data_IF_538776118290
#
_entry.id   IF_538776118290
#
_cell.length_a   1.000
_cell.length_b   1.000
_cell.length_c   1.000
_cell.angle_alpha   90.00
_cell.angle_beta   90.00
_cell.angle_gamma   90.00
#
_symmetry.space_group_name_H-M   'P 1'
#
loop_
_entity.id
_entity.type
_entity.pdbx_description
1 polymer ?
#
# COMPACT_ATOMS: atom_id res chain seq x y z
N UNK A 1 -11.55 -44.30 38.57
CA UNK A 1 -11.10 -42.89 38.17
C UNK A 1 -12.59 -42.18 37.78
N UNK A 2 -12.89 -41.84 39.11
CA UNK A 2 -14.74 -41.26 38.69
C UNK A 2 -15.06 -39.74 39.53
N UNK A 3 -14.36 -39.46 40.21
CA UNK A 3 -14.10 -38.12 41.30
C UNK A 3 -13.66 -36.46 40.67
N UNK A 4 -13.47 -36.34 39.16
CA UNK A 4 -13.86 -35.21 38.69
C UNK A 4 -14.51 -34.81 37.58
N UNK A 5 -15.91 -35.31 37.88
CA UNK A 5 -16.90 -34.58 36.75
C UNK A 5 -17.90 -34.00 37.61
N UNK A 6 -17.84 -32.49 37.61
CA UNK A 6 -18.98 -31.77 38.06
C UNK A 6 -20.04 -31.52 37.05
N UNK A 7 -21.56 -31.65 37.76
CA UNK A 7 -22.20 -31.40 36.14
C UNK A 7 -23.13 -30.10 37.20
N UNK A 8 -23.68 -29.21 36.29
CA UNK A 8 -24.17 -28.27 37.13
C UNK A 8 -23.52 -26.98 36.09
N UNK A 9 -23.82 -25.51 36.82
CA UNK A 9 -22.87 -24.24 36.66
C UNK A 9 -21.98 -24.02 37.36
N UNK A 10 -20.58 -24.03 36.87
CA UNK A 10 -19.66 -23.23 37.76
C UNK A 10 -19.46 -21.72 37.76
N UNK A 11 -19.44 -21.01 38.44
CA UNK A 11 -18.87 -19.61 38.32
C UNK A 11 -17.98 -19.70 38.61
N UNK A 12 -16.93 -19.09 38.32
CA UNK A 12 -15.68 -18.82 38.55
C UNK A 12 -15.04 -17.22 38.38
N UNK A 13 -14.99 -16.22 39.50
CA UNK A 13 -15.05 -15.07 39.87
C UNK A 13 -13.68 -14.99 38.79
N UNK A 14 -13.21 -14.24 37.96
CA UNK A 14 -11.95 -13.74 37.34
C UNK A 14 -11.74 -12.07 37.99
N UNK A 15 -11.11 -11.35 38.87
CA UNK A 15 -10.78 -10.65 38.93
C UNK A 15 -9.81 -9.89 38.01
N UNK A 16 -9.03 -10.70 36.83
CA UNK A 16 -8.55 -9.74 35.84
C UNK A 16 -8.57 -9.16 34.93
N UNK A 17 -8.12 -7.71 34.79
CA UNK A 17 -8.50 -6.31 34.58
C UNK A 17 -8.70 -6.61 33.31
N UNK A 18 -9.85 -5.60 32.78
CA UNK A 18 -10.65 -5.42 31.98
C UNK A 18 -9.91 -6.01 30.43
N UNK A 19 -10.33 -6.62 29.31
CA UNK A 19 -9.89 -6.50 27.78
C UNK A 19 -9.75 -5.52 27.05
N UNK A 20 -8.65 -4.93 26.91
CA UNK A 20 -8.85 -4.03 26.11
C UNK A 20 -8.65 -4.47 25.06
N UNK A 21 -9.67 -3.22 24.25
CA UNK A 21 -10.13 -3.17 23.06
C UNK A 21 -8.86 -2.26 22.15
N UNK A 22 -8.14 -2.66 21.60
CA UNK A 22 -7.09 -1.93 21.05
C UNK A 22 -7.84 -1.04 20.10
N UNK A 23 -7.56 -0.16 19.55
CA UNK A 23 -7.94 0.20 18.32
C UNK A 23 -7.56 -0.07 16.97
N UNK A 24 -7.38 -0.53 16.06
CA UNK A 24 -7.31 -0.93 14.94
C UNK A 24 -6.41 0.29 14.13
N UNK A 25 -5.01 0.41 13.77
CA UNK A 25 -4.21 1.07 13.30
C UNK A 25 -4.40 1.16 11.81
N UNK A 26 -5.66 2.09 11.01
CA UNK A 26 -5.94 2.19 9.74
C UNK A 26 -4.97 2.62 8.72
N UNK A 27 -4.12 3.16 9.14
CA UNK A 27 -3.17 4.43 8.82
C UNK A 27 -2.19 3.72 8.01
N UNK A 28 -1.73 2.58 8.84
CA UNK A 28 -0.62 1.98 7.60
C UNK A 28 -0.59 1.56 6.11
N UNK A 29 0.17 2.12 5.25
CA UNK A 29 0.25 1.98 4.01
C UNK A 29 1.02 1.17 3.56
N UNK A 30 0.22 -0.13 2.63
CA UNK A 30 1.11 -1.17 1.57
C UNK A 30 1.35 -0.46 0.45
N UNK A 31 2.41 -0.12 -0.16
CA UNK A 31 2.60 -0.30 -1.22
C UNK A 31 3.85 -1.26 -2.08
N UNK A 32 3.41 -1.75 -3.45
CA UNK A 32 4.14 -2.25 -4.50
C UNK A 32 4.73 -1.24 -5.07
N UNK A 33 6.31 -1.04 -5.50
CA UNK A 33 6.82 -0.60 -6.40
C UNK A 33 8.53 -1.10 -7.09
N UNK A 34 8.58 -0.82 -8.25
CA UNK A 34 10.22 -0.91 -8.77
C UNK A 34 10.94 0.32 -8.10
N UNK A 35 12.16 -0.13 -7.81
CA UNK A 35 13.69 0.48 -7.95
C UNK A 35 14.83 -0.41 -8.26
N UNK A 36 15.28 0.03 -9.25
CA UNK A 36 17.07 -1.12 -9.19
C UNK A 36 17.72 -0.38 -8.43
N UNK A 37 18.19 0.92 -8.66
CA UNK A 37 19.14 1.45 -7.78
C UNK A 37 19.27 1.48 -6.57
N UNK A 38 17.60 1.74 -5.65
CA UNK A 38 17.22 1.45 -4.11
C UNK A 38 18.50 1.10 -3.92
N UNK A 39 18.89 0.99 -2.59
CA UNK A 39 19.43 0.76 -1.50
C UNK A 39 19.32 -0.93 -1.02
N UNK A 40 19.73 -1.96 -1.81
CA UNK A 40 19.24 -3.56 -1.25
C UNK A 40 19.27 -3.88 -0.31
N UNK A 41 20.15 -3.23 0.71
CA UNK A 41 20.03 -3.57 2.16
C UNK A 41 18.38 -3.43 2.94
N UNK A 42 18.17 -1.78 2.54
CA UNK A 42 17.28 -1.60 3.17
C UNK A 42 16.11 -1.53 2.01
N UNK A 43 16.25 -2.09 0.71
CA UNK A 43 14.76 -2.58 -0.09
C UNK A 43 15.07 -4.10 -0.52
N UNK A 44 14.91 -4.72 0.52
CA UNK A 44 15.09 -6.47 -0.40
C UNK A 44 14.13 -6.68 -1.67
N UNK A 45 14.58 -7.69 -2.38
CA UNK A 45 13.56 -7.75 -3.21
C UNK A 45 12.78 -8.77 -2.84
N UNK A 46 11.58 -8.62 -3.07
CA UNK A 46 10.07 -9.39 -2.81
C UNK A 46 10.05 -9.62 -1.37
N UNK A 47 10.70 -8.56 -0.39
CA UNK A 47 10.26 -8.95 1.09
C UNK A 47 9.63 -7.38 1.46
N UNK A 48 8.34 -7.67 2.47
CA UNK A 48 8.21 -6.65 2.50
C UNK A 48 8.81 -5.71 3.85
N UNK A 49 9.09 -4.89 3.39
CA UNK A 49 10.47 -3.42 5.06
C UNK A 49 8.87 -2.55 5.62
N UNK A 50 9.53 -2.18 6.76
CA UNK A 50 8.58 -0.97 7.69
C UNK A 50 9.55 -0.26 7.58
N UNK A 51 8.68 0.83 7.00
CA UNK A 51 9.03 2.42 7.23
C UNK A 51 8.64 3.08 8.40
N UNK A 52 8.92 3.61 9.29
CA UNK A 52 8.37 4.54 10.39
C UNK A 52 8.46 5.36 10.37
N UNK A 53 9.22 6.07 9.39
CA UNK A 53 9.16 7.62 8.72
C UNK A 53 9.89 7.82 7.48
N UNK A 54 9.09 7.91 6.62
CA UNK A 54 9.34 7.77 4.99
C UNK A 54 10.42 9.14 4.44
N UNK A 55 10.43 10.34 5.33
CA UNK A 55 11.62 11.32 5.07
C UNK A 55 12.80 10.55 5.02
N UNK A 56 13.49 10.11 6.24
CA UNK A 56 14.50 9.94 6.57
C UNK A 56 15.04 8.34 5.07
N UNK A 57 14.41 7.91 4.52
CA UNK A 57 14.91 6.78 4.08
C UNK A 57 14.57 7.16 2.41
N UNK A 58 14.07 8.58 2.22
CA UNK A 58 13.76 9.01 0.48
C UNK A 58 15.10 9.12 -0.22
N UNK A 59 16.32 9.59 0.41
CA UNK A 59 17.52 9.29 -0.21
C UNK A 59 17.89 7.82 -0.34
N UNK A 60 17.87 7.07 -0.02
CA UNK A 60 18.04 5.50 -0.36
C UNK A 60 17.19 4.88 -1.33
N UNK A 61 16.07 5.97 -1.59
CA UNK A 61 15.06 4.98 -2.73
C UNK A 61 15.60 5.10 -4.12
N UNK A 62 16.95 5.56 -4.36
CA UNK A 62 17.30 5.76 -5.73
C UNK A 62 16.47 6.67 -6.79
N UNK A 63 16.92 7.14 -7.79
CA UNK A 63 16.28 7.89 -8.60
C UNK A 63 15.38 6.83 -9.77
N UNK A 64 15.60 5.55 -9.98
CA UNK A 64 14.94 4.99 -11.07
C UNK A 64 13.71 4.07 -10.09
N UNK A 65 12.46 3.93 -11.59
CA UNK A 65 11.27 3.49 -10.76
C UNK A 65 10.62 4.26 -10.36
N UNK A 66 9.68 3.77 -9.50
CA UNK A 66 8.26 4.06 -9.06
C UNK A 66 8.49 4.70 -8.11
N UNK A 67 9.48 3.92 -6.67
CA UNK A 67 9.76 3.83 -5.52
C UNK A 67 9.94 5.40 -4.88
N UNK A 68 10.50 5.92 -5.47
CA UNK A 68 11.04 7.45 -4.71
C UNK A 68 10.00 8.28 -4.80
N UNK A 69 9.02 8.28 -6.23
CA UNK A 69 7.83 9.59 -6.57
C UNK A 69 6.62 8.81 -5.36
N UNK A 70 6.45 7.55 -4.66
CA UNK A 70 5.57 6.90 -4.45
C UNK A 70 5.30 7.47 -3.23
N UNK A 71 6.47 6.89 -2.56
CA UNK A 71 7.08 7.11 -1.18
C UNK A 71 7.66 9.30 -0.86
N UNK A 72 7.92 10.24 -2.07
CA UNK A 72 7.56 11.23 -2.02
C UNK A 72 6.12 12.10 -1.93
N UNK A 73 5.22 11.31 -2.62
CA UNK A 73 4.07 11.77 -2.47
C UNK A 73 3.07 11.41 -1.90
N UNK A 74 3.34 10.67 -0.81
CA UNK A 74 3.21 10.11 0.79
C UNK A 74 3.58 11.17 1.73
N UNK A 75 5.21 10.71 1.78
CA UNK A 75 5.71 11.72 2.88
C UNK A 75 5.01 13.43 3.20
N UNK A 76 4.89 13.73 1.42
CA UNK A 76 4.39 15.30 1.58
C UNK A 76 2.95 15.39 2.57
N UNK A 77 2.30 14.17 2.13
CA UNK A 77 0.72 14.50 2.95
C UNK A 77 0.75 14.23 4.04
N UNK A 78 1.71 13.28 4.57
CA UNK A 78 1.76 12.35 6.04
C UNK A 78 2.89 11.42 6.66
N UNK A 79 3.47 11.96 7.70
CA UNK A 79 4.40 10.48 8.14
C UNK A 79 3.65 9.72 8.99
N UNK A 80 3.45 8.32 8.26
CA UNK A 80 2.61 7.26 9.22
C UNK A 80 3.79 6.22 8.98
N UNK A 81 3.73 5.03 9.00
CA UNK A 81 3.88 3.73 8.70
C UNK A 81 3.80 3.48 7.49
N UNK A 82 4.57 3.15 6.42
CA UNK A 82 4.66 2.20 5.60
C UNK A 82 5.54 1.29 4.71
N UNK A 83 4.61 0.06 4.62
CA UNK A 83 5.03 -1.74 4.18
C UNK A 83 5.44 -1.43 2.73
N UNK A 84 6.70 -1.69 2.65
CA UNK A 84 7.46 -1.08 1.01
C UNK A 84 7.54 -2.59 0.89
N UNK A 85 7.33 -3.00 -0.55
CA UNK A 85 7.89 -4.35 -1.12
C UNK A 85 8.24 -3.49 -2.84
N UNK A 86 9.89 -4.34 -2.47
CA UNK A 86 10.03 -3.51 -3.69
C UNK A 86 10.15 -5.15 -5.04
N UNK A 87 9.49 -4.84 -5.97
CA UNK A 87 9.81 -5.71 -7.35
C UNK A 87 10.82 -5.19 -8.02
N UNK A 88 11.42 -6.23 -8.63
CA UNK A 88 12.28 -5.86 -10.19
C UNK A 88 11.56 -4.84 -10.96
N UNK A 89 12.35 -4.34 -11.81
CA UNK A 89 12.16 -4.15 -13.39
C UNK A 89 12.11 -4.58 -14.27
N UNK A 90 11.25 -4.98 -15.13
CA UNK A 90 11.65 -6.20 -15.98
C UNK A 90 12.46 -5.31 -17.22
N UNK A 91 13.13 -6.39 -17.38
CA UNK A 91 14.07 -5.99 -18.34
C UNK A 91 13.75 -7.24 -19.77
N UNK A 92 14.49 -6.75 -21.09
CA UNK A 92 14.05 -7.47 -22.15
C UNK A 92 14.31 -9.00 -22.26
N UNK A 93 15.42 -9.72 -21.36
CA UNK A 93 15.64 -10.52 -21.27
C UNK A 93 14.92 -11.32 -20.35
N UNK A 94 14.18 -10.83 -19.41
CA UNK A 94 13.59 -11.31 -17.97
C UNK A 94 12.38 -12.56 -19.30
N UNK A 95 12.20 -13.72 -17.95
CA UNK A 95 11.10 -14.58 -18.95
C UNK A 95 9.55 -13.97 -18.22
N UNK A 96 9.31 -13.32 -17.28
CA UNK A 96 8.31 -12.61 -16.40
C UNK A 96 7.80 -11.03 -16.78
N UNK A 97 6.98 -11.07 -17.03
CA UNK A 97 6.37 -9.03 -17.06
C UNK A 97 6.26 -8.82 -16.19
N UNK A 98 6.71 -7.45 -16.41
CA UNK A 98 6.43 -6.80 -15.14
C UNK A 98 5.39 -7.03 -14.26
N UNK A 99 4.00 -7.39 -15.16
CA UNK A 99 2.31 -7.10 -14.00
C UNK A 99 2.88 -8.59 -13.21
N UNK A 100 3.45 -9.37 -13.55
CA UNK A 100 3.72 -10.58 -12.88
C UNK A 100 4.62 -10.69 -12.12
N UNK A 101 5.82 -9.60 -12.20
CA UNK A 101 6.49 -9.73 -10.92
C UNK A 101 5.63 -8.70 -9.75
N UNK A 102 4.84 -7.72 -10.17
CA UNK A 102 4.36 -7.10 -9.01
C UNK A 102 3.05 -8.14 -8.57
N UNK A 103 2.48 -8.32 -9.19
CA UNK A 103 1.54 -9.79 -8.61
C UNK A 103 1.89 -10.63 -7.93
N UNK A 104 3.45 -11.40 -8.52
CA UNK A 104 3.79 -12.47 -7.99
C UNK A 104 3.04 -13.29 -7.51
N UNK A 105 3.33 -14.32 -6.35
CA UNK A 105 2.87 -16.02 -5.89
C UNK A 105 3.96 -16.14 -4.75
N UNK A 106 3.17 -17.11 -4.30
CA UNK A 106 4.02 -18.35 -3.74
C UNK A 106 5.20 -19.15 -4.47
N UNK A 107 6.13 -18.83 -3.99
CA UNK A 107 7.33 -19.84 -4.58
C UNK A 107 7.16 -21.14 -3.97
N UNK A 108 7.89 -22.24 -4.61
CA UNK A 108 8.35 -23.22 -4.17
C UNK A 108 8.82 -23.46 -2.44
N UNK A 109 9.71 -22.31 -2.25
CA UNK A 109 10.16 -22.55 -0.85
C UNK A 109 8.86 -21.84 0.16
N UNK A 110 7.91 -21.45 -0.07
CA UNK A 110 6.94 -21.13 0.54
C UNK A 110 7.01 -19.57 0.73
N UNK A 111 7.72 -18.88 -0.21
CA UNK A 111 8.17 -17.54 0.20
C UNK A 111 7.05 -17.04 -0.70
N UNK A 112 6.27 -15.61 -0.42
CA UNK A 112 5.74 -14.74 -1.21
C UNK A 112 6.65 -13.72 -1.72
N UNK A 113 6.21 -13.48 -3.15
CA UNK A 113 5.99 -12.36 -3.65
C UNK A 113 5.68 -10.94 -4.15
N UNK A 114 5.78 -9.86 -4.46
CA UNK A 114 5.07 -9.23 -4.78
C UNK A 114 4.38 -8.69 -4.44
N UNK A 115 2.88 -8.30 -4.51
CA UNK A 115 1.79 -8.07 -3.78
C UNK A 115 1.13 -9.18 -2.91
N UNK A 116 1.62 -10.66 -2.94
CA UNK A 116 0.98 -11.49 -1.87
C UNK A 116 2.25 -11.43 -0.45
N UNK A 117 3.64 -10.86 -0.78
CA UNK A 117 4.23 -10.48 0.38
C UNK A 117 3.46 -9.57 1.54
N UNK A 118 2.16 -8.82 1.32
CA UNK A 118 2.16 -7.63 2.24
C UNK A 118 0.66 -8.50 2.78
N UNK A 119 0.41 -10.13 2.89
CA UNK A 119 -0.25 -10.68 3.28
C UNK A 119 0.37 -11.45 4.60
N UNK A 120 1.42 -11.51 4.76
CA UNK A 120 2.72 -11.62 6.21
C UNK A 120 2.74 -10.76 6.80
N UNK A 121 2.70 -9.31 6.23
CA UNK A 121 3.29 -8.44 6.83
C UNK A 121 3.19 -8.44 8.35
N UNK A 122 1.79 -8.66 8.80
CA UNK A 122 1.17 -8.25 10.21
C UNK A 122 1.94 -9.39 10.99
N UNK A 123 2.04 -10.74 10.34
CA UNK A 123 2.66 -11.94 10.69
C UNK A 123 4.47 -11.81 11.05
N UNK A 124 4.98 -10.88 10.21
CA UNK A 124 6.48 -10.84 10.12
C UNK A 124 6.88 -10.28 11.67
N UNK A 125 7.31 -10.41 12.29
CA UNK A 125 8.21 -9.59 13.43
C UNK A 125 8.54 -8.59 13.02
N UNK A 126 9.58 -8.66 12.43
CA UNK A 126 10.00 -7.10 11.58
C UNK A 126 9.27 -6.04 11.79
N UNK A 127 7.79 -6.20 11.18
CA UNK A 127 6.92 -5.34 10.79
C UNK A 127 6.00 -5.51 11.67
N UNK A 128 4.75 -6.29 11.74
CA UNK A 128 4.08 -6.53 12.91
C UNK A 128 3.01 -5.40 12.85
N UNK A 129 2.34 -5.56 11.60
CA UNK A 129 1.26 -4.13 11.17
C UNK A 129 1.04 -4.79 10.01
N UNK A 130 -0.50 -5.04 10.01
CA UNK A 130 -1.23 -4.94 8.63
C UNK A 130 -1.35 -3.81 8.22
N UNK A 131 -1.47 -3.64 6.62
CA UNK A 131 -1.31 -2.61 5.71
C UNK A 131 -3.36 -2.40 5.52
N UNK A 132 -3.53 -1.30 5.39
CA UNK A 132 -5.21 -1.11 5.72
C UNK A 132 -5.17 -0.03 4.12
N UNK A 133 -4.07 0.33 3.83
CA UNK A 133 -4.16 1.74 2.57
C UNK A 133 -3.50 0.95 1.43
N UNK A 134 -3.77 0.06 0.34
CA UNK A 134 -2.97 -0.46 -0.49
C UNK A 134 -2.79 0.15 -1.84
N UNK A 135 -1.82 0.35 -2.61
CA UNK A 135 -1.31 0.99 -4.18
C UNK A 135 -0.39 0.09 -4.85
N UNK A 136 0.14 0.13 -5.71
CA UNK A 136 0.69 0.10 -6.90
C UNK A 136 1.05 1.36 -7.87
N UNK A 137 1.02 2.46 -7.11
CA UNK A 137 1.65 3.37 -7.99
C UNK A 137 2.69 3.20 -9.45
N UNK A 138 2.04 3.89 -10.80
CA UNK A 138 2.38 3.64 -11.90
C UNK A 138 2.82 2.10 -12.65
N UNK A 139 2.30 1.28 -11.84
CA UNK A 139 2.31 -0.10 -11.87
C UNK A 139 0.52 -0.67 -11.89
N UNK A 140 0.13 -0.04 -11.69
CA UNK A 140 -1.29 -0.45 -11.49
C UNK A 140 -2.22 -0.58 -12.81
N UNK A 141 -1.50 -1.84 -13.45
CA UNK A 141 -2.47 -2.00 -14.53
C UNK A 141 -3.59 -2.74 -13.89
N UNK A 142 -4.89 -2.83 -14.91
CA UNK A 142 -5.83 -3.59 -14.57
C UNK A 142 -5.97 -4.75 -14.09
N UNK A 143 -4.70 -5.71 -14.21
CA UNK A 143 -4.52 -6.70 -13.95
C UNK A 143 -3.99 -6.95 -12.63
N UNK A 144 -3.14 -5.62 -12.36
CA UNK A 144 -2.75 -5.97 -11.15
C UNK A 144 -3.63 -5.54 -10.09
N UNK A 145 -4.22 -3.91 -10.85
CA UNK A 145 -5.58 -3.94 -9.79
C UNK A 145 -6.21 -4.58 -9.45
N UNK A 146 -6.93 -5.07 -10.48
CA UNK A 146 -7.83 -6.55 -9.88
C UNK A 146 -7.21 -7.43 -8.58
N UNK A 147 -6.02 -7.79 -9.34
CA UNK A 147 -5.43 -8.48 -8.18
C UNK A 147 -4.77 -7.86 -6.87
N UNK A 148 -5.05 -6.97 -6.88
CA UNK A 148 -4.53 -6.19 -5.36
C UNK A 148 -6.00 -6.19 -4.65
N UNK A 149 -6.92 -5.54 -5.31
CA UNK A 149 -8.42 -6.01 -4.72
C UNK A 149 -8.66 -7.21 -4.40
N UNK A 150 -8.25 -8.84 -4.75
CA UNK A 150 -8.49 -9.45 -3.84
C UNK A 150 -7.30 -9.44 -2.71
N UNK A 151 -6.66 -9.15 -2.68
CA UNK A 151 -5.59 -8.93 -1.45
C UNK A 151 -6.13 -7.87 -0.52
N UNK A 152 -6.72 -7.19 -1.14
CA UNK A 152 -7.30 -6.03 0.09
C UNK A 152 -8.42 -6.78 0.61
N UNK A 153 -9.17 -7.45 -0.18
CA UNK A 153 -10.54 -8.23 0.55
C UNK A 153 -9.94 -9.12 1.72
N UNK A 154 -8.86 -9.81 1.50
CA UNK A 154 -8.37 -10.41 2.58
C UNK A 154 -7.70 -9.83 3.60
N UNK A 155 -7.28 -8.69 3.12
CA UNK A 155 -6.17 -7.99 4.59
C UNK A 155 -7.31 -6.93 5.13
N UNK A 156 -8.62 -7.31 4.40
CA UNK A 156 -9.51 -5.89 4.73
C UNK A 156 -9.12 -4.30 4.97
N UNK A 157 -8.40 -4.45 3.60
CA UNK A 157 -7.57 -3.35 3.27
C UNK A 157 -8.97 -2.08 2.26
N UNK A 158 -8.27 -1.58 1.97
CA UNK A 158 -8.49 -0.48 0.31
C UNK A 158 -7.89 0.12 -0.35
N UNK A 159 -7.61 -0.12 -2.01
CA UNK A 159 -6.74 0.09 -2.84
C UNK A 159 -7.06 1.67 -3.33
N UNK A 160 -6.25 2.09 -3.67
CA UNK A 160 -6.01 3.65 -4.27
C UNK A 160 -4.80 3.16 -6.23
N UNK A 161 -5.83 3.49 -6.96
CA UNK A 161 -5.33 2.95 -8.33
C UNK A 161 -5.43 4.07 -9.63
N UNK A 162 -5.03 4.08 -10.10
CA UNK A 162 -4.53 5.20 -11.33
C UNK A 162 -5.85 4.52 -12.64
N UNK A 163 -6.37 5.38 -13.26
CA UNK A 163 -7.34 5.15 -14.59
C UNK A 163 -5.84 5.07 -15.10
N UNK A 164 -4.89 3.39 -15.22
CA UNK A 164 -3.64 3.38 -16.07
C UNK A 164 -4.17 3.60 -17.72
N UNK A 165 -3.19 4.32 -18.22
CA UNK A 165 -2.76 4.64 -19.61
C UNK A 165 -3.94 5.71 -20.18
N UNK A 166 -4.96 5.95 -19.52
CA UNK A 166 -6.09 6.84 -19.51
C UNK A 166 -5.68 8.28 -20.05
N UNK A 167 -5.44 8.83 -21.49
CA UNK A 167 -5.32 9.99 -21.25
C UNK A 167 -6.55 11.00 -21.56
N UNK A 168 -7.80 10.46 -21.69
CA UNK A 168 -8.97 10.95 -21.90
C UNK A 168 -9.99 10.76 -20.68
N UNK A 169 -10.96 11.92 -20.30
CA UNK A 169 -11.73 11.76 -19.50
C UNK A 169 -12.82 10.38 -19.71
N UNK A 170 -12.99 10.47 -21.23
CA UNK A 170 -13.43 9.39 -22.29
C UNK A 170 -13.25 7.93 -21.70
N UNK A 171 -12.15 7.56 -22.17
CA UNK A 171 -11.02 6.72 -21.49
C UNK A 171 -11.41 6.15 -20.02
N UNK A 172 -11.16 7.19 -19.13
CA UNK A 172 -11.32 7.08 -17.22
C UNK A 172 -12.79 6.27 -17.48
N UNK A 173 -13.52 6.74 -18.00
CA UNK A 173 -15.27 6.05 -17.71
C UNK A 173 -15.07 5.24 -18.16
N UNK A 174 -14.64 4.38 -19.13
CA UNK A 174 -14.47 3.43 -19.93
C UNK A 174 -14.03 1.96 -18.90
N UNK A 175 -12.91 2.80 -18.88
CA UNK A 175 -11.89 2.27 -17.70
C UNK A 175 -12.49 1.60 -16.33
N UNK A 176 -13.25 2.41 -16.25
CA UNK A 176 -14.27 2.47 -14.75
C UNK A 176 -14.88 1.28 -14.62
N UNK A 177 -15.60 0.78 -15.93
CA UNK A 177 -16.36 0.03 -16.32
C UNK A 177 -15.81 -1.49 -15.79
N UNK A 178 -14.77 -1.85 -15.87
CA UNK A 178 -13.99 -2.64 -15.51
C UNK A 178 -13.45 -3.05 -14.08
N UNK A 179 -14.06 -2.71 -13.51
CA UNK A 179 -13.86 -2.91 -12.38
C UNK A 179 -15.10 -2.86 -11.24
N UNK A 180 -15.43 -4.03 -10.22
CA UNK A 180 -17.03 -4.30 -9.76
C UNK A 180 -16.46 -4.54 -8.55
N UNK A 181 -15.41 -3.95 -7.95
CA UNK A 181 -15.00 -4.30 -6.43
C UNK A 181 -15.06 -3.16 -5.83
N UNK A 182 -15.14 -3.16 -4.22
CA UNK A 182 -15.79 -2.41 -3.21
C UNK A 182 -14.92 -1.64 -3.06
N UNK A 183 -13.56 -2.45 -2.83
CA UNK A 183 -12.57 -2.17 -1.97
C UNK A 183 -11.26 -1.26 -2.80
N UNK A 184 -11.93 -0.58 -4.05
CA UNK A 184 -11.43 0.46 -5.27
C UNK A 184 -11.75 1.30 -5.51
N UNK A 185 -10.83 2.67 -5.49
CA UNK A 185 -10.97 3.68 -5.45
C UNK A 185 -10.00 4.50 -7.23
N UNK A 186 -10.53 4.21 -8.03
CA UNK A 186 -10.04 4.70 -9.11
C UNK A 186 -9.39 6.30 -9.44
N UNK A 187 -8.66 7.54 -9.62
CA UNK A 187 -7.99 8.69 -9.28
C UNK A 187 -7.79 8.50 -10.95
N UNK A 188 -8.06 9.48 -11.30
CA UNK A 188 -7.65 10.73 -12.61
C UNK A 188 -7.83 12.02 -12.80
N UNK A 189 -7.34 13.18 -12.88
CA UNK A 189 -5.88 12.80 -13.74
C UNK A 189 -4.89 12.55 -12.32
N UNK A 190 -3.43 12.50 -13.00
CA UNK A 190 -2.32 12.52 -11.84
C UNK A 190 -2.09 13.85 -11.56
N UNK A 191 -1.03 14.05 -10.48
CA UNK A 191 -0.59 15.44 -10.12
C UNK A 191 0.54 15.87 -11.04
N UNK A 192 0.93 17.19 -11.17
CA UNK A 192 2.03 17.52 -11.30
C UNK A 192 2.41 18.32 -9.92
N UNK A 193 3.87 17.71 -9.86
CA UNK A 193 5.12 18.15 -8.61
C UNK A 193 6.55 18.15 -8.53
N UNK A 194 6.99 19.65 -7.99
CA UNK A 194 8.40 19.51 -8.34
C UNK A 194 9.32 18.40 -7.32
N UNK A 195 9.88 17.59 -7.92
CA UNK A 195 10.83 17.01 -7.70
C UNK A 195 11.88 17.79 -7.40
N UNK A 196 12.59 17.43 -6.40
CA UNK A 196 13.98 17.90 -5.87
C UNK A 196 15.18 17.11 -6.44
N UNK A 197 15.16 15.84 -6.78
CA UNK A 197 16.15 15.05 -7.13
C UNK A 197 16.35 15.27 -8.31
N UNK A 198 15.54 15.46 -9.53
CA UNK A 198 15.51 15.75 -10.72
C UNK A 198 15.78 17.16 -10.85
N UNK A 199 15.23 18.60 -10.18
CA UNK A 199 15.19 19.28 -10.05
C UNK A 199 14.21 19.95 -11.28
N UNK A 200 13.10 19.13 -11.73
CA UNK A 200 12.18 19.64 -12.98
C UNK A 200 10.72 19.31 -11.99
N UNK A 201 9.65 19.76 -12.97
CA UNK A 201 7.96 19.45 -12.75
C UNK A 201 7.99 18.39 -13.03
N UNK A 202 8.06 17.47 -13.00
CA UNK A 202 7.14 15.52 -13.18
C UNK A 202 5.53 15.49 -12.67
N UNK A 203 5.54 14.60 -12.81
CA UNK A 203 3.96 13.52 -13.16
C UNK A 203 4.15 12.83 -11.87
N UNK A 204 3.09 13.05 -10.76
CA UNK A 204 3.42 12.14 -9.65
C UNK A 204 1.87 11.43 -9.66
N UNK A 205 2.31 10.05 -9.46
CA UNK A 205 0.77 9.45 -9.06
C UNK A 205 0.01 10.07 -7.84
N UNK A 206 -1.21 9.77 -8.66
CA UNK A 206 -2.74 10.28 -7.50
C UNK A 206 -2.57 9.59 -6.64
N UNK A 207 -2.78 7.80 -6.91
CA UNK A 207 -2.76 6.82 -6.00
C UNK A 207 -2.09 7.32 -4.30
N UNK A 208 -0.23 7.34 -4.88
CA UNK A 208 0.40 7.59 -3.68
C UNK A 208 -0.10 8.57 -3.06
N UNK A 209 -0.90 9.78 -3.70
CA UNK A 209 -0.96 11.04 -2.49
C UNK A 209 -2.30 10.80 -1.73
N UNK A 210 -3.19 9.93 -2.68
CA UNK A 210 -4.45 9.69 -1.91
C UNK A 210 -4.37 8.44 -0.95
N UNK A 211 -3.36 7.66 -0.66
CA UNK A 211 -2.72 6.72 0.37
C UNK A 211 -2.29 7.58 1.75
N UNK A 212 -1.43 8.69 1.14
CA UNK A 212 -1.24 9.52 2.31
C UNK A 212 -2.31 10.33 2.76
N UNK A 213 -3.12 10.73 1.44
CA UNK A 213 -4.15 11.53 2.39
C UNK A 213 -5.28 10.78 3.51
N UNK A 214 -5.25 9.67 3.35
CA UNK A 214 -6.39 8.97 3.78
C UNK A 214 -5.61 8.57 5.01
N UNK A 215 -4.63 8.28 5.12
CA UNK A 215 -3.78 8.32 6.63
C UNK A 215 -3.69 9.56 6.80
N UNK A 216 -3.66 10.89 6.79
CA UNK A 216 -3.87 11.88 7.18
C UNK A 216 -4.90 12.18 8.03
N UNK A 217 -6.16 11.98 7.31
CA UNK A 217 -7.45 12.10 7.37
C UNK A 217 -7.24 11.48 8.73
N UNK A 218 -7.26 9.91 8.93
CA UNK A 218 -7.37 8.51 9.87
C UNK A 218 -6.76 9.05 11.52
N UNK A 219 -5.36 9.92 10.97
CA UNK A 219 -5.00 10.58 11.66
C UNK A 219 -5.69 11.67 12.75
N UNK A 220 -5.93 12.73 11.94
CA UNK A 220 -6.39 14.07 12.23
C UNK A 220 -7.51 13.83 12.71
N UNK A 221 -9.22 13.14 11.50
CA UNK A 221 -10.12 13.59 11.66
C UNK A 221 -10.59 12.25 11.96
N UNK A 222 -10.03 10.97 12.18
CA UNK A 222 -10.86 9.51 11.74
C UNK A 222 -10.77 8.92 10.53
N UNK A 223 -11.31 7.53 11.07
CA UNK A 223 -11.24 6.62 9.17
C UNK A 223 -12.77 7.00 8.90
N UNK A 224 -13.58 7.52 9.29
CA UNK A 224 -15.12 7.61 9.30
C UNK A 224 -15.16 9.35 8.09
N UNK A 225 -14.18 9.75 8.24
CA UNK A 225 -14.50 11.26 7.32
C UNK A 225 -13.36 10.83 6.11
N UNK A 226 -14.45 11.28 4.80
CA UNK A 226 -14.60 10.81 3.21
C UNK A 226 -12.75 11.37 2.93
N UNK A 227 -12.35 11.01 1.82
CA UNK A 227 -11.33 11.50 0.92
C UNK A 227 -11.82 12.93 0.61
N UNK A 228 -13.08 13.12 0.11
CA UNK A 228 -13.42 14.32 -0.82
C UNK A 228 -13.59 15.19 0.24
N UNK A 229 -13.15 16.53 -0.57
CA UNK A 229 -12.80 18.25 0.17
C UNK A 229 -11.59 18.23 0.89
N UNK A 230 -10.53 17.40 0.79
CA UNK A 230 -9.36 17.70 1.58
C UNK A 230 -8.13 17.96 0.32
N UNK A 231 -7.66 18.87 1.18
CA UNK A 231 -6.43 19.88 0.16
C UNK A 231 -5.52 18.97 -0.43
N UNK A 232 -4.54 18.65 -1.34
CA UNK A 232 -3.70 17.94 -1.52
C UNK A 232 -2.31 18.98 -1.32
N UNK A 233 -1.45 18.48 -0.17
CA UNK A 233 -0.15 19.45 -0.10
C UNK A 233 0.84 18.85 -1.20
N UNK A 234 1.40 20.26 -1.40
CA UNK A 234 2.82 19.98 -2.86
C UNK A 234 2.27 19.63 -4.33
N UNK A 235 1.29 20.04 -4.37
CA UNK A 235 0.91 20.33 -6.18
C UNK A 235 0.60 21.34 -7.01
N UNK A 236 1.41 21.21 -7.64
CA UNK A 236 1.25 22.34 -8.76
C UNK A 236 0.07 22.47 -9.79
N UNK A 237 -0.31 21.47 -10.46
CA UNK A 237 -1.02 21.32 -11.60
C UNK A 237 -1.61 20.01 -11.04
N UNK A 238 -2.59 19.49 -12.21
CA UNK A 238 -2.46 18.45 -12.79
C UNK A 238 -2.64 17.65 -14.18
N UNK A 239 -1.80 16.56 -14.40
CA UNK A 239 -1.42 16.04 -15.61
C UNK A 239 -2.68 16.22 -16.87
#
# INVERSE_FOLDING_TARGET
MSETRFHGARVTENTDLVTAINDVDSSVIGIVATADDADAKLFPLNKPTLLTRVNDVLGKCGTTGTLYRALKAIADQVSTKVIVVRVAEHKEEDEKTQDQLVIGGSEDDGSYTGMYALLVAEQDESIGYRPRILAAPELDTEAVTKSLCVIAGKLRAFVYASCHGCNTMAEAITYRQKFNEREVMLLWPDFIAYNPKSGENETFPAPAYACGLRAYIDHEQGWHKSLSNVPVKNVLGMS
#
